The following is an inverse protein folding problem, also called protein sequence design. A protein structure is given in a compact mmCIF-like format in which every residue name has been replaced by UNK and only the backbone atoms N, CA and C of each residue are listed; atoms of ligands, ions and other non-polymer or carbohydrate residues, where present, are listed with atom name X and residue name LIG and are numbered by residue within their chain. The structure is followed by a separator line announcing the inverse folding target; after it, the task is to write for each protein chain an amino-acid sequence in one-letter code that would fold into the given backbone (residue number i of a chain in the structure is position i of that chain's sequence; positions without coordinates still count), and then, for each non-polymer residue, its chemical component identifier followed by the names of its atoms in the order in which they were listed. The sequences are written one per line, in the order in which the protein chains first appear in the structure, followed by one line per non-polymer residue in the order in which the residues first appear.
data_IF_595618145500
#
_entry.id   IF_595618145500
#
_cell.length_a   1.000
_cell.length_b   1.000
_cell.length_c   1.000
_cell.angle_alpha   90.00
_cell.angle_beta   90.00
_cell.angle_gamma   90.00
#
_symmetry.space_group_name_H-M   'P 1'
#
loop_
_entity.id
_entity.type
_entity.pdbx_description
1 polymer ?
#
# COMPACT_ATOMS: atom_id res chain seq x y z
N UNK A 1 3.22 6.52 -14.54
CA UNK A 1 2.68 5.33 -13.79
C UNK A 1 1.05 5.57 -13.64
N UNK A 2 0.63 6.65 -13.74
CA UNK A 2 -1.26 6.84 -13.38
C UNK A 2 -1.80 6.06 -14.46
N UNK A 3 -1.30 6.37 -15.71
CA UNK A 3 -2.22 6.03 -17.08
C UNK A 3 -2.36 4.30 -17.20
N UNK A 4 -0.72 3.80 -16.78
CA UNK A 4 -0.89 1.99 -16.94
C UNK A 4 -1.34 2.00 -16.12
N UNK A 5 -1.23 2.11 -14.78
CA UNK A 5 -2.36 1.82 -13.63
C UNK A 5 -3.81 1.62 -14.18
N UNK A 6 -4.38 2.78 -14.85
CA UNK A 6 -5.38 2.67 -14.72
C UNK A 6 -5.97 1.93 -16.29
N UNK A 7 -5.11 1.71 -17.07
CA UNK A 7 -5.29 0.37 -17.92
C UNK A 7 -5.83 -0.97 -17.27
N UNK A 8 -5.35 -1.26 -16.27
CA UNK A 8 -6.21 -2.22 -15.27
C UNK A 8 -7.43 -1.83 -14.75
N UNK A 9 -7.53 -1.04 -14.35
CA UNK A 9 -8.74 -0.31 -13.50
C UNK A 9 -10.18 -0.04 -14.66
N UNK A 10 -9.53 0.23 -16.06
CA UNK A 10 -10.58 0.09 -16.75
C UNK A 10 -10.48 -1.59 -17.22
N UNK A 11 -9.71 -2.06 -16.99
CA UNK A 11 -9.92 -3.45 -17.79
C UNK A 11 -11.03 -4.33 -16.42
N UNK A 12 -10.68 -4.35 -15.21
CA UNK A 12 -11.52 -3.96 -14.39
C UNK A 12 -13.04 -4.12 -14.39
N UNK A 13 -13.43 -2.71 -14.83
CA UNK A 13 -14.76 -2.25 -15.28
C UNK A 13 -15.23 -3.35 -16.17
N UNK A 14 -14.74 -3.31 -17.40
CA UNK A 14 -15.22 -3.58 -19.05
C UNK A 14 -15.26 -5.11 -18.32
N UNK A 15 -14.84 -5.99 -17.00
CA UNK A 15 -15.05 -7.55 -17.35
C UNK A 15 -15.93 -7.66 -16.03
N UNK A 16 -16.93 -7.69 -16.10
CA UNK A 16 -18.30 -7.80 -15.16
C UNK A 16 -17.83 -9.02 -14.85
N UNK A 17 -17.40 -10.10 -15.44
CA UNK A 17 -17.25 -11.35 -14.84
C UNK A 17 -15.82 -11.62 -13.21
N UNK A 18 -15.25 -10.61 -13.95
CA UNK A 18 -14.07 -10.07 -12.61
C UNK A 18 -15.01 -9.65 -10.77
N UNK A 19 -16.34 -9.38 -11.04
CA UNK A 19 -17.18 -9.35 -9.70
C UNK A 19 -17.42 -10.51 -8.95
N UNK A 20 -17.51 -11.86 -9.62
CA UNK A 20 -16.93 -13.09 -9.06
C UNK A 20 -15.96 -13.14 -7.71
N UNK A 21 -14.99 -12.39 -7.52
CA UNK A 21 -13.79 -12.22 -7.32
C UNK A 21 -13.86 -11.29 -5.67
N UNK A 22 -14.05 -11.11 -4.60
CA UNK A 22 -14.01 -10.46 -3.93
C UNK A 22 -13.16 -9.58 -3.45
N UNK A 23 -11.70 -9.95 -3.45
CA UNK A 23 -10.77 -9.30 -3.36
C UNK A 23 -9.43 -8.58 -4.74
N UNK A 24 -8.55 -7.59 -4.79
CA UNK A 24 -8.08 -7.51 -5.85
C UNK A 24 -6.65 -7.40 -5.29
N UNK A 25 -5.71 -7.80 -5.44
CA UNK A 25 -3.83 -7.70 -5.28
C UNK A 25 -3.14 -6.78 -6.47
N UNK A 26 -3.22 -5.33 -6.03
CA UNK A 26 -2.44 -4.89 -6.91
C UNK A 26 -0.35 -5.02 -6.28
N UNK A 27 0.09 -5.61 -6.92
CA UNK A 27 1.86 -6.04 -6.27
C UNK A 27 2.38 -5.38 -7.67
N UNK A 28 3.77 -5.21 -7.35
CA UNK A 28 4.81 -4.89 -8.08
C UNK A 28 5.25 -5.47 -7.98
N UNK A 29 5.87 -6.52 -9.70
CA UNK A 29 6.63 -7.91 -10.35
C UNK A 29 8.09 -7.18 -10.30
N UNK A 30 8.74 -6.49 -10.35
CA UNK A 30 10.24 -5.63 -10.62
C UNK A 30 10.62 -5.85 -9.10
N UNK A 31 10.16 -6.22 -7.97
CA UNK A 31 10.58 -6.75 -6.78
C UNK A 31 10.74 -8.04 -6.57
N UNK A 32 11.91 -8.41 -6.18
CA UNK A 32 12.48 -9.73 -5.56
C UNK A 32 11.68 -9.72 -4.27
N UNK A 33 11.23 -10.00 -3.60
CA UNK A 33 10.44 -10.66 -2.21
C UNK A 33 10.26 -12.07 -1.66
N UNK A 34 9.96 -11.77 -0.50
CA UNK A 34 9.90 -12.90 0.52
C UNK A 34 9.03 -13.03 1.09
N UNK A 35 7.64 -13.26 0.96
CA UNK A 35 6.33 -13.00 1.58
C UNK A 35 6.00 -14.37 2.62
N UNK A 36 5.60 -13.60 3.70
CA UNK A 36 5.78 -14.82 5.34
C UNK A 36 3.93 -15.61 4.97
N UNK A 37 3.71 -16.20 4.81
CA UNK A 37 2.48 -17.25 4.67
C UNK A 37 1.22 -16.69 5.80
N UNK A 38 2.13 -16.53 7.34
CA UNK A 38 1.36 -16.04 8.31
C UNK A 38 -0.04 -14.45 8.12
N UNK A 39 1.64 -13.51 7.56
CA UNK A 39 0.64 -12.11 7.27
C UNK A 39 -0.32 -12.05 6.20
N UNK A 40 0.02 -13.11 5.38
CA UNK A 40 -1.29 -13.41 3.78
C UNK A 40 -2.52 -13.77 4.73
N UNK A 41 -2.39 -14.93 5.59
CA UNK A 41 -3.57 -14.99 6.08
C UNK A 41 -3.97 -14.56 7.19
N UNK A 42 -3.69 -13.81 7.64
CA UNK A 42 -3.84 -12.83 8.49
C UNK A 42 -4.39 -11.53 8.44
N UNK A 43 -3.97 -11.09 6.58
CA UNK A 43 -5.14 -9.90 5.99
C UNK A 43 -6.56 -11.07 5.23
N UNK A 44 -6.09 -12.16 5.52
CA UNK A 44 -7.97 -12.80 5.11
C UNK A 44 -8.69 -12.56 6.06
N UNK A 45 -8.24 -12.89 7.38
CA UNK A 45 -8.81 -12.96 8.38
C UNK A 45 -9.52 -11.43 9.20
N UNK A 46 -8.54 -10.77 8.53
CA UNK A 46 -8.88 -9.30 9.09
C UNK A 46 -10.21 -8.76 7.98
N UNK A 47 -10.33 -8.83 6.97
CA UNK A 47 -11.05 -8.80 5.76
C UNK A 47 -12.61 -9.56 5.92
N UNK A 48 -12.28 -10.78 6.92
CA UNK A 48 -13.47 -11.67 7.09
C UNK A 48 -14.44 -10.79 8.52
N UNK A 49 -13.14 -10.84 9.39
CA UNK A 49 -13.67 -10.13 10.57
C UNK A 49 -14.40 -8.57 10.27
N UNK A 50 -13.34 -8.01 9.64
CA UNK A 50 -14.37 -6.76 9.30
C UNK A 50 -14.59 -6.36 7.87
N UNK A 51 -15.54 -6.38 7.33
CA UNK A 51 -16.35 -6.29 5.82
C UNK A 51 -16.27 -5.14 5.80
N UNK A 52 -16.12 -4.05 6.20
CA UNK A 52 -16.06 -2.44 5.87
C UNK A 52 -14.69 -1.96 5.73
N UNK A 53 -13.70 -2.86 5.68
CA UNK A 53 -12.39 -2.41 5.44
C UNK A 53 -12.63 -2.41 4.30
N UNK A 54 -12.07 -1.48 3.38
CA UNK A 54 -11.45 -1.19 1.92
C UNK A 54 -9.97 -1.59 1.41
N UNK A 55 -9.13 -1.49 2.01
CA UNK A 55 -7.91 -2.21 1.98
C UNK A 55 -6.83 -2.51 2.25
N UNK A 56 -5.81 -2.85 2.46
CA UNK A 56 -4.82 -3.86 3.39
C UNK A 56 -3.50 -3.53 2.79
N UNK A 57 -2.61 -2.84 3.41
CA UNK A 57 -1.25 -2.92 2.51
C UNK A 57 -0.42 -3.79 3.46
N UNK A 58 0.68 -4.10 2.42
CA UNK A 58 1.71 -5.15 3.24
C UNK A 58 2.82 -3.87 3.86
N UNK A 59 3.50 -4.45 4.71
CA UNK A 59 4.43 -3.74 5.47
C UNK A 59 6.05 -4.39 4.76
N UNK A 60 6.11 -3.34 3.72
CA UNK A 60 7.16 -3.68 2.96
C UNK A 60 8.70 -3.43 3.85
N UNK A 61 9.52 -4.26 3.62
CA UNK A 61 11.08 -3.97 4.27
C UNK A 61 12.12 -4.39 3.59
N UNK A 62 13.27 -3.62 3.98
CA UNK A 62 14.22 -3.54 3.20
C UNK A 62 15.46 -3.71 4.44
N UNK A 63 16.63 -4.69 3.98
CA UNK A 63 17.76 -3.94 4.86
C UNK A 63 18.41 -2.92 4.20
N UNK A 64 18.73 -1.82 5.07
CA UNK A 64 19.99 -1.02 4.20
C UNK A 64 21.22 -1.51 4.11
N UNK A 65 22.12 -1.30 3.17
CA UNK A 65 23.40 -1.54 2.95
C UNK A 65 24.27 -0.97 4.22
N UNK A 66 24.62 0.07 4.66
CA UNK A 66 24.76 0.52 5.45
C UNK A 66 24.06 0.35 6.98
N UNK A 67 24.53 -0.60 7.71
CA UNK A 67 24.30 -0.70 9.53
C UNK A 67 23.30 -2.28 9.58
N UNK A 68 22.69 -2.51 8.49
CA UNK A 68 21.97 -3.99 8.97
C UNK A 68 20.62 -3.07 9.76
N UNK A 69 20.59 -2.04 9.44
CA UNK A 69 19.00 -1.28 9.83
C UNK A 69 18.03 -1.62 8.67
N UNK A 70 17.15 -2.25 9.36
CA UNK A 70 15.41 -2.26 8.50
C UNK A 70 15.14 -1.34 8.55
N UNK A 71 14.57 -0.69 6.62
CA UNK A 71 13.79 0.14 6.56
C UNK A 71 12.65 -0.17 5.99
N UNK A 72 11.69 0.99 5.76
CA UNK A 72 10.07 0.70 5.38
C UNK A 72 10.47 1.34 3.67
N UNK A 73 9.41 0.26 2.72
CA UNK A 73 9.79 0.50 1.35
C UNK A 73 8.37 1.71 0.56
N UNK A 74 9.03 2.07 0.05
CA UNK A 74 7.80 3.05 -0.75
C UNK A 74 6.90 4.21 0.42
N UNK A 75 8.05 4.99 1.09
CA UNK A 75 7.53 5.70 1.84
C UNK A 75 6.53 7.05 1.07
N UNK A 76 7.01 7.03 -0.03
CA UNK A 76 6.10 7.94 -0.94
C UNK A 76 4.47 7.68 -0.79
N UNK A 77 4.40 6.26 -1.03
CA UNK A 77 3.22 5.59 -1.21
C UNK A 77 2.12 5.95 0.47
N UNK A 78 2.99 6.32 1.21
CA UNK A 78 2.74 6.12 2.69
C UNK A 78 2.03 7.30 3.24
N UNK A 79 0.83 7.49 4.07
CA UNK A 79 0.35 8.83 4.36
C UNK A 79 -0.45 7.89 5.93
N UNK A 80 0.40 8.71 6.99
CA UNK A 80 -0.38 8.31 7.89
C UNK A 80 -1.56 9.44 8.52
N UNK A 81 -2.27 8.95 9.25
CA UNK A 81 -3.86 9.77 10.01
C UNK A 81 -3.19 10.83 10.65
N UNK A 82 -1.73 10.84 11.56
CA UNK A 82 -1.89 11.79 12.08
C UNK A 82 -1.03 13.07 11.66
N UNK A 83 -0.54 12.54 10.73
CA UNK A 83 0.68 13.49 9.51
C UNK A 83 -0.01 14.13 8.15
N UNK A 84 -0.67 15.04 8.73
CA UNK A 84 -1.10 15.81 7.03
C UNK A 84 -0.28 16.50 6.41
N UNK A 85 1.12 17.07 6.80
CA UNK A 85 2.83 17.65 6.41
C UNK A 85 3.04 16.15 5.10
N UNK A 86 2.58 16.43 4.14
CA UNK A 86 3.19 15.16 3.32
C UNK A 86 4.68 16.33 2.42
N UNK A 87 5.86 15.41 2.67
CA UNK A 87 6.38 15.68 2.02
C UNK A 87 7.40 14.51 1.75
N UNK A 88 8.30 14.36 0.30
CA UNK A 88 8.99 13.07 -0.37
C UNK A 88 10.16 12.93 1.33
N UNK A 89 10.76 14.12 1.28
CA UNK A 89 12.08 14.07 2.13
C UNK A 89 11.74 13.64 3.59
N UNK A 90 10.63 14.59 3.98
CA UNK A 90 9.97 14.22 5.59
C UNK A 90 9.61 12.77 5.62
N UNK A 91 8.95 12.06 4.90
CA UNK A 91 8.29 10.94 4.47
C UNK A 91 9.85 10.06 4.33
N UNK A 92 10.51 10.17 3.76
CA UNK A 92 11.47 9.14 3.43
C UNK A 92 12.88 9.37 4.89
N UNK A 93 13.13 10.71 5.66
CA UNK A 93 13.62 10.37 7.15
C UNK A 93 12.80 9.70 8.11
N UNK A 94 10.99 10.53 8.37
CA UNK A 94 10.88 10.06 9.04
C UNK A 94 10.63 8.51 8.69
N UNK A 95 10.09 7.74 7.66
CA UNK A 95 9.88 6.88 7.51
C UNK A 95 11.36 5.35 8.03
N UNK A 96 12.31 6.04 7.66
CA UNK A 96 13.48 5.74 7.56
C UNK A 96 13.89 5.29 9.48
N UNK A 97 13.68 6.31 10.18
CA UNK A 97 13.75 6.41 11.78
C UNK A 97 12.61 5.76 12.33
N UNK A 98 11.50 6.02 11.98
CA UNK A 98 10.28 6.05 13.18
C UNK A 98 8.98 4.87 12.46
N UNK A 99 9.10 4.98 10.90
CA UNK A 99 8.00 3.89 10.17
C UNK A 99 8.69 2.33 10.52
N UNK A 100 9.04 1.71 11.27
CA UNK A 100 9.53 0.22 11.54
C UNK A 100 7.97 0.05 12.26
N UNK A 101 6.93 -0.60 11.39
CA UNK A 101 5.90 -1.26 11.83
C UNK A 101 6.36 -2.51 12.73
N UNK A 102 6.62 -3.06 13.78
CA UNK A 102 6.98 -4.39 14.56
C UNK A 102 5.91 -5.22 14.24
N UNK A 103 6.30 -6.22 14.21
CA UNK A 103 5.36 -7.23 13.73
C UNK A 103 3.97 -8.46 15.07
N UNK A 104 3.11 -6.87 15.56
CA UNK A 104 3.13 -6.92 16.47
C UNK A 104 2.21 -5.78 16.57
N UNK A 105 1.36 -5.27 15.92
CA UNK A 105 0.63 -4.16 15.68
C UNK A 105 -0.21 -4.38 14.55
N UNK A 106 -0.90 -5.59 14.85
CA UNK A 106 -2.67 -6.36 14.00
C UNK A 106 -2.92 -5.39 12.59
N UNK A 107 -3.34 -4.53 13.21
CA UNK A 107 -3.85 -3.47 11.51
C UNK A 107 -3.39 -2.21 12.36
N UNK A 108 -2.73 -1.29 11.41
CA UNK A 108 -2.38 0.10 11.89
C UNK A 108 -3.25 0.72 10.46
N UNK A 109 -4.28 1.66 11.76
CA UNK A 109 -4.70 2.73 10.70
C UNK A 109 -3.79 3.97 9.53
N UNK A 110 -4.62 4.24 8.14
CA UNK A 110 -3.54 4.99 7.45
C UNK A 110 -4.65 5.83 6.47
N UNK A 111 -4.05 7.03 5.83
CA UNK A 111 -4.52 7.57 4.73
C UNK A 111 -4.00 6.84 3.05
N UNK A 112 -3.05 6.25 3.40
CA UNK A 112 -2.72 5.59 2.19
C UNK A 112 -1.09 4.92 2.26
N UNK A 113 -1.10 3.37 1.87
CA UNK A 113 0.41 2.97 2.25
C UNK A 113 0.19 1.95 0.72
N UNK A 114 1.42 1.29 0.15
CA UNK A 114 1.47 0.63 -0.93
C UNK A 114 2.76 -0.81 -0.68
N UNK A 115 3.42 -0.12 -0.40
CA UNK A 115 5.11 -0.90 -0.10
C UNK A 115 5.11 -2.28 -1.05
N UNK A 116 4.97 -2.23 -1.98
CA UNK A 116 4.78 -3.04 -3.13
C UNK A 116 3.98 -4.09 -3.05
N UNK A 117 2.53 -4.11 -2.21
CA UNK A 117 1.54 -4.31 -2.30
C UNK A 117 0.32 -4.40 -1.71
N UNK A 118 -0.63 -4.32 -2.09
CA UNK A 118 -2.13 -4.07 -2.08
C UNK A 118 -3.27 -4.62 -1.90
N UNK A 119 -3.77 -5.43 -1.15
CA UNK A 119 -5.46 -6.17 -0.97
C UNK A 119 -6.62 -5.17 -1.24
N UNK A 120 -7.12 -5.24 -1.82
CA UNK A 120 -8.53 -4.12 -2.03
C UNK A 120 -9.22 -4.97 -1.71
N UNK A 121 -10.73 -4.67 -1.48
CA UNK A 121 -11.93 -5.20 -1.31
C UNK A 121 -12.36 -4.72 -2.94
N UNK A 122 -12.78 -5.65 -3.84
CA UNK A 122 -13.09 -5.61 -5.03
C UNK A 122 -13.94 -4.42 -5.59
N UNK A 123 -15.15 -4.46 -4.46
CA UNK A 123 -16.56 -3.27 -4.20
C UNK A 123 -15.91 -2.05 -3.73
N UNK A 124 -15.01 -2.13 -3.25
CA UNK A 124 -14.44 -0.23 -2.95
C UNK A 124 -13.58 0.01 -3.82
N UNK A 125 -13.10 -0.65 -5.11
CA UNK A 125 -11.88 0.25 -6.12
C UNK A 125 -12.68 -0.08 -7.50
N UNK A 126 -13.74 -0.90 -7.38
CA UNK A 126 -14.56 -0.50 -9.15
C UNK A 126 -15.23 0.87 -8.98
N UNK A 127 -15.06 1.20 -10.22
CA UNK A 127 -15.60 2.81 -10.62
C UNK A 127 -14.27 3.62 -10.20
N UNK A 128 -12.95 3.18 -9.85
CA UNK A 128 -12.29 3.88 -9.31
C UNK A 128 -11.29 4.37 -10.50
N UNK A 129 -9.62 5.28 -10.21
CA UNK A 129 -8.83 5.06 -10.83
C UNK A 129 -7.96 6.21 -9.98
N UNK A 130 -7.03 5.66 -10.37
CA UNK A 130 -5.60 6.10 -9.95
C UNK A 130 -5.39 7.20 -10.51
N UNK A 131 -4.88 8.40 -9.50
CA UNK A 131 -4.93 10.11 -9.82
C UNK A 131 -3.69 10.42 -9.26
N UNK A 132 -2.59 11.29 -9.81
CA UNK A 132 -1.89 12.60 -9.28
C UNK A 132 -2.10 13.74 -9.35
N UNK A 133 -1.68 14.62 -8.75
CA UNK A 133 -1.81 15.94 -8.69
C UNK A 133 -1.12 16.56 -7.74
N UNK A 134 -0.69 18.21 -7.97
CA UNK A 134 0.05 18.70 -6.94
C UNK A 134 -0.54 19.22 -5.72
N UNK A 135 -0.19 19.02 -4.91
CA UNK A 135 -0.75 19.55 -3.50
C UNK A 135 -0.12 21.44 -3.00
N UNK A 136 -0.39 21.52 -1.72
CA UNK A 136 -0.58 23.26 -1.56
C UNK A 136 0.93 23.82 -1.97
N UNK A 137 2.13 22.50 -1.77
CA UNK A 137 3.36 22.87 -2.30
C UNK A 137 4.19 22.47 -3.26
N UNK A 138 3.03 22.32 -4.44
CA UNK A 138 3.39 22.15 -5.70
C UNK A 138 4.30 20.69 -6.07
N UNK A 139 3.88 19.69 -4.75
CA UNK A 139 4.78 18.30 -4.81
C UNK A 139 4.06 17.27 -5.68
N UNK A 140 4.05 16.72 -6.12
CA UNK A 140 3.29 15.77 -6.78
C UNK A 140 3.15 15.00 -5.62
N UNK A 141 2.09 14.38 -5.67
CA UNK A 141 1.27 13.56 -4.94
C UNK A 141 1.32 11.97 -5.21
N UNK A 142 1.79 11.07 -4.87
CA UNK A 142 2.07 9.46 -5.55
C UNK A 142 0.42 9.04 -5.80
N UNK A 143 0.58 8.23 -7.01
CA UNK A 143 -0.94 7.97 -7.63
C UNK A 143 -1.65 6.91 -6.36
N UNK A 144 -1.10 5.94 -5.50
CA UNK A 144 -1.36 5.13 -4.87
C UNK A 144 -2.06 5.98 -3.41
N UNK A 145 -1.63 7.19 -3.07
CA UNK A 145 -2.32 8.29 -1.75
C UNK A 145 -3.87 8.65 -2.84
N UNK A 146 -3.77 9.14 -4.29
CA UNK A 146 -4.95 9.35 -5.10
C UNK A 146 -6.11 8.29 -5.25
N UNK A 147 -5.59 7.58 -5.19
CA UNK A 147 -6.84 6.26 -5.42
C UNK A 147 -7.63 5.74 -3.99
N UNK A 148 -6.44 6.19 -2.97
CA UNK A 148 -6.41 5.91 -1.48
C UNK A 148 -7.59 6.57 -1.11
N UNK A 149 -6.93 8.20 -1.22
CA UNK A 149 -8.24 9.28 -0.95
C UNK A 149 -9.65 8.86 -1.40
N UNK A 150 -9.53 8.20 -2.37
CA UNK A 150 -11.59 7.43 -2.53
C UNK A 150 -11.58 6.63 -1.73
N UNK A 151 -10.86 6.06 -0.77
CA UNK A 151 -11.45 4.85 0.12
C UNK A 151 -11.89 5.68 1.97
N UNK A 152 -12.22 4.77 2.46
CA UNK A 152 -12.79 5.12 4.07
C UNK A 152 -11.64 4.40 4.92
N UNK A 153 -11.47 3.32 4.31
CA UNK A 153 -10.96 2.80 5.66
C UNK A 153 -9.72 1.70 4.85
N UNK A 154 -8.27 2.27 4.94
CA UNK A 154 -7.21 1.56 4.85
C UNK A 154 -6.56 1.31 5.99
N UNK A 155 -5.83 -0.21 5.72
CA UNK A 155 -4.94 -0.42 6.99
C UNK A 155 -3.49 -0.96 6.51
N UNK A 156 -2.54 -0.78 7.58
CA UNK A 156 -1.15 -1.64 7.28
C UNK A 156 -1.75 -3.25 7.39
N UNK A 157 -1.48 -4.14 7.40
CA UNK A 157 -0.86 -5.26 8.64
C UNK A 157 0.38 -5.07 8.93
N UNK A 158 0.87 -4.99 10.25
CA UNK A 158 2.14 -5.23 10.16
C UNK A 158 2.83 -6.36 10.33
N UNK A 159 2.35 -7.56 10.06
CA UNK A 159 2.37 -8.68 10.63
C UNK A 159 2.36 -9.75 8.75
N UNK A 160 1.63 -8.65 7.82
CA UNK A 160 2.42 -8.71 5.67
C UNK A 160 3.12 -8.36 5.43
N UNK A 161 4.08 -9.04 5.87
CA UNK A 161 6.11 -8.23 5.95
C UNK A 161 5.84 -9.23 4.51
N UNK A 162 6.39 -7.67 3.76
CA UNK A 162 6.80 -7.98 2.49
C UNK A 162 8.15 -7.89 2.88
N UNK A 163 9.31 -8.68 2.47
CA UNK A 163 10.47 -8.48 2.89
C UNK A 163 11.55 -8.07 1.56
N UNK A 164 12.02 -7.30 0.95
CA UNK A 164 12.56 -6.69 -0.64
C UNK A 164 14.31 -7.21 -0.27
N UNK A 165 14.37 -8.11 -1.26
CA UNK A 165 15.85 -8.57 -1.31
C UNK A 165 17.07 -7.93 -2.42
N UNK A 166 15.77 -7.66 -3.08
CA UNK A 166 15.96 -6.51 -4.50
C UNK A 166 15.45 -6.06 -5.32
N UNK A 167 15.57 -4.59 -5.59
CA UNK A 167 14.72 -3.69 -6.26
C UNK A 167 15.28 -3.56 -7.84
N UNK A 168 14.89 -3.86 -8.92
CA UNK A 168 15.72 -3.91 -9.74
C UNK A 168 15.22 -3.15 -11.42
N UNK A 169 15.05 -1.64 -10.20
CA UNK A 169 15.07 -0.36 -11.07
C UNK A 169 16.25 0.64 -11.00
#
# INVERSE_FOLDING_TARGET
MVQLRNIYMKYIEDNTQLSQYEYVLAQDFDLVTYTYADGLLSTGFHFNADPTIDAICANGVYNHILFGRKKYFDPYAHKDEQNQKWSVLYNDIWSSFFRIYPCSIDLVPVQSCFSGATFYRYSSIKGKHYRTYLDSHKQAICEHVGLHETLKKVYLNSEMILYIIKNDI
#
